data_IF_952998876122
#
_entry.id   IF_952998876122
#
_cell.length_a   1.000
_cell.length_b   1.000
_cell.length_c   1.000
_cell.angle_alpha   90.00
_cell.angle_beta   90.00
_cell.angle_gamma   90.00
#
_symmetry.space_group_name_H-M   'P 1'
#
loop_
_entity.id
_entity.type
_entity.pdbx_description
1 polymer ?
#
# COMPACT_ATOMS: atom_id res chain seq x y z
N UNK A 1 74.41 -0.81 10.24
CA UNK A 1 73.62 0.39 10.80
C UNK A 1 72.66 0.47 11.49
N UNK A 2 72.28 0.89 12.85
CA UNK A 2 71.28 1.25 13.61
C UNK A 2 70.50 2.58 12.99
N UNK A 3 69.28 2.80 13.41
CA UNK A 3 68.48 3.70 14.22
C UNK A 3 66.87 4.00 13.60
N UNK A 4 65.97 4.19 13.87
CA UNK A 4 66.03 4.47 15.13
C UNK A 4 64.17 4.55 15.48
N UNK A 5 63.44 3.87 16.01
CA UNK A 5 61.91 4.35 16.58
C UNK A 5 61.50 5.12 17.46
N UNK A 6 60.49 6.39 16.97
CA UNK A 6 59.89 7.17 17.74
C UNK A 6 58.01 7.31 17.41
N UNK A 7 57.30 6.54 18.43
CA UNK A 7 56.26 6.81 18.21
C UNK A 7 55.88 7.95 19.33
N UNK A 8 54.45 8.45 19.01
CA UNK A 8 53.63 9.21 19.67
C UNK A 8 53.72 10.36 19.37
N UNK A 9 52.20 11.62 20.34
CA UNK A 9 51.26 11.11 20.17
C UNK A 9 49.35 11.47 19.06
N UNK A 10 48.37 10.35 19.89
CA UNK A 10 46.95 10.99 19.58
C UNK A 10 46.43 12.77 20.94
N UNK A 11 45.86 13.37 20.32
CA UNK A 11 45.42 14.14 20.96
C UNK A 11 43.93 14.21 20.23
N UNK A 12 42.98 13.83 21.87
CA UNK A 12 41.52 14.39 21.28
C UNK A 12 41.29 15.84 21.45
N UNK A 13 40.26 16.71 20.38
CA UNK A 13 39.97 17.88 20.08
C UNK A 13 38.38 17.62 21.26
N UNK A 14 38.50 17.99 22.34
CA UNK A 14 37.73 18.77 23.33
C UNK A 14 35.83 18.42 23.06
N UNK A 15 35.28 17.44 23.38
CA UNK A 15 33.75 17.56 24.04
C UNK A 15 33.54 18.53 24.59
N UNK A 16 32.50 19.98 23.78
CA UNK A 16 32.46 21.00 24.91
C UNK A 16 30.98 20.87 25.16
N UNK A 17 30.81 20.54 26.36
CA UNK A 17 29.74 20.71 27.28
C UNK A 17 28.82 22.33 26.92
N UNK A 18 27.34 22.36 27.27
CA UNK A 18 26.38 23.39 27.79
C UNK A 18 25.66 23.63 26.43
N UNK A 19 24.18 24.27 26.30
CA UNK A 19 23.50 24.07 27.26
C UNK A 19 21.90 24.34 26.92
N UNK A 20 21.09 23.42 27.71
CA UNK A 20 19.55 23.86 27.97
C UNK A 20 18.82 24.43 26.43
N UNK A 21 17.64 24.43 25.45
CA UNK A 21 16.67 24.76 25.29
C UNK A 21 15.76 24.05 25.14
N UNK A 22 14.72 23.91 26.31
CA UNK A 22 13.62 24.39 27.23
C UNK A 22 12.15 24.15 26.23
N UNK A 23 11.89 23.06 26.83
CA UNK A 23 10.11 22.49 26.56
C UNK A 23 9.18 23.92 25.88
N UNK A 24 8.43 23.79 25.12
CA UNK A 24 7.02 25.12 24.76
C UNK A 24 6.26 24.04 24.12
N UNK A 25 5.08 23.94 25.24
CA UNK A 25 3.88 23.45 25.13
C UNK A 25 3.40 24.40 25.10
N UNK A 26 2.10 24.64 23.79
CA UNK A 26 0.94 25.57 23.76
C UNK A 26 -0.52 24.94 22.99
N UNK A 27 -0.86 23.98 23.90
CA UNK A 27 -2.45 24.65 24.54
C UNK A 27 -3.00 24.28 23.22
N UNK A 28 -4.06 23.20 24.07
CA UNK A 28 -5.54 22.51 23.03
C UNK A 28 -6.71 23.63 23.66
N UNK A 29 -7.05 24.28 22.71
CA UNK A 29 -8.21 24.92 22.95
C UNK A 29 -9.45 24.32 22.65
N UNK A 30 -9.86 23.43 23.51
CA UNK A 30 -11.15 22.73 23.74
C UNK A 30 -12.56 23.82 23.17
N UNK A 31 -12.93 24.16 22.11
CA UNK A 31 -14.56 24.79 22.09
C UNK A 31 -15.88 23.86 22.25
N UNK A 32 -16.21 23.42 23.83
CA UNK A 32 -17.39 22.90 23.82
C UNK A 32 -18.48 23.87 23.65
N UNK A 33 -19.66 23.41 22.55
CA UNK A 33 -20.52 24.32 22.34
C UNK A 33 -21.84 23.39 22.71
N UNK A 34 -22.20 23.32 24.49
CA UNK A 34 -23.25 22.80 25.13
C UNK A 34 -24.23 24.36 24.72
N UNK A 35 -25.39 23.77 24.50
CA UNK A 35 -26.13 24.36 24.06
C UNK A 35 -27.62 23.64 24.78
N UNK A 36 -27.94 23.08 25.75
CA UNK A 36 -29.01 23.31 26.04
C UNK A 36 -30.09 24.38 26.09
N UNK A 37 -31.06 24.19 25.18
CA UNK A 37 -32.44 25.08 25.28
C UNK A 37 -33.36 24.19 25.74
N UNK A 38 -34.01 23.96 27.04
CA UNK A 38 -35.08 23.48 27.14
C UNK A 38 -36.09 24.63 27.36
N UNK A 39 -37.47 24.53 26.35
CA UNK A 39 -39.06 25.02 26.84
C UNK A 39 -39.36 24.45 25.91
N UNK A 40 -40.39 23.84 26.37
CA UNK A 40 -41.72 23.08 25.61
C UNK A 40 -42.32 24.39 24.82
N UNK A 41 -42.88 23.71 23.61
CA UNK A 41 -43.79 23.79 23.41
C UNK A 41 -44.75 23.03 22.30
N UNK A 42 -45.76 22.40 21.95
CA UNK A 42 -46.22 20.94 22.20
C UNK A 42 -47.17 21.38 20.57
N UNK A 43 -46.36 21.53 19.73
CA UNK A 43 -46.61 21.39 18.17
C UNK A 43 -46.20 20.43 17.14
N UNK A 44 -46.67 19.57 16.45
CA UNK A 44 -47.10 18.49 15.92
C UNK A 44 -45.82 19.03 14.59
N UNK A 45 -44.69 17.66 14.92
CA UNK A 45 -44.30 17.41 14.05
C UNK A 45 -43.87 15.56 13.32
N UNK A 46 -44.87 15.07 13.51
CA UNK A 46 -44.20 13.54 13.05
C UNK A 46 -42.92 14.15 11.38
N UNK A 47 -41.51 14.00 11.64
CA UNK A 47 -40.89 14.51 10.60
C UNK A 47 -39.33 14.53 10.58
N UNK A 48 -39.06 13.84 11.95
CA UNK A 48 -37.34 14.46 12.39
C UNK A 48 -37.35 12.70 13.00
N UNK A 49 -37.03 11.85 12.25
CA UNK A 49 -36.35 10.13 12.36
C UNK A 49 -35.23 10.04 11.33
N UNK A 50 -35.28 10.66 10.45
CA UNK A 50 -34.68 9.92 8.76
C UNK A 50 -33.12 10.63 8.93
N UNK A 51 -33.02 12.35 9.21
CA UNK A 51 -31.57 12.52 8.95
C UNK A 51 -30.50 12.27 10.25
N UNK A 52 -30.73 11.69 11.46
CA UNK A 52 -30.27 12.05 12.26
C UNK A 52 -29.35 10.43 12.29
N UNK A 53 -29.95 9.73 11.95
CA UNK A 53 -29.81 8.18 11.84
C UNK A 53 -28.51 7.88 10.55
N UNK A 54 -29.16 8.92 9.28
CA UNK A 54 -28.33 8.73 8.20
C UNK A 54 -26.39 9.63 8.39
N UNK A 55 -27.01 10.57 9.48
CA UNK A 55 -25.63 11.38 9.67
C UNK A 55 -24.57 10.51 10.62
N UNK A 56 -25.27 9.72 11.66
CA UNK A 56 -24.52 8.80 12.36
C UNK A 56 -23.67 7.34 11.31
N UNK A 57 -24.48 7.37 10.78
CA UNK A 57 -24.12 5.84 9.82
C UNK A 57 -22.69 6.08 8.86
N UNK A 58 -23.83 7.28 7.98
CA UNK A 58 -22.55 8.03 7.54
C UNK A 58 -21.47 8.48 8.02
N UNK A 59 -21.28 9.27 8.66
CA UNK A 59 -19.80 9.24 9.74
C UNK A 59 -19.32 8.26 10.30
N UNK A 60 -19.92 6.86 10.65
CA UNK A 60 -19.21 5.86 10.92
C UNK A 60 -18.70 5.42 9.94
N UNK A 61 -19.12 4.98 8.83
CA UNK A 61 -18.57 4.74 7.25
C UNK A 61 -17.76 5.22 7.16
N UNK A 62 -17.58 6.69 7.06
CA UNK A 62 -16.80 7.84 7.07
C UNK A 62 -15.32 7.35 7.85
N UNK A 63 -15.82 6.48 9.12
CA UNK A 63 -14.72 6.59 9.91
C UNK A 63 -13.89 5.09 9.34
N UNK A 64 -14.57 4.20 8.82
CA UNK A 64 -14.02 2.80 8.63
C UNK A 64 -13.31 3.26 7.41
N UNK A 65 -13.62 3.88 6.44
CA UNK A 65 -12.41 4.35 5.70
C UNK A 65 -11.30 5.29 6.56
N UNK A 66 -9.93 4.52 5.54
CA UNK A 66 -8.47 5.27 5.99
C UNK A 66 -8.50 4.75 7.55
N UNK A 67 -8.96 3.91 7.91
CA UNK A 67 -8.58 3.13 9.16
C UNK A 67 -6.85 2.31 8.36
N UNK A 68 -5.67 2.14 9.11
CA UNK A 68 -4.70 1.43 7.86
C UNK A 68 -5.01 -0.37 9.40
N UNK A 69 -4.79 -1.07 8.32
CA UNK A 69 -4.30 -2.57 8.60
C UNK A 69 -3.22 -2.93 8.40
N UNK A 70 -2.56 -3.13 9.07
CA UNK A 70 -1.23 -3.67 9.11
C UNK A 70 -1.03 -5.40 8.91
N UNK A 71 -0.43 -6.21 7.98
CA UNK A 71 -0.42 -7.70 7.82
C UNK A 71 0.47 -7.99 7.58
N UNK A 72 0.90 -9.30 7.46
CA UNK A 72 1.95 -10.15 6.38
C UNK A 72 1.56 -11.57 5.96
N UNK A 73 1.95 -11.37 4.52
CA UNK A 73 1.85 -13.21 4.21
C UNK A 73 3.50 -13.76 3.89
N UNK A 74 3.37 -14.89 4.40
CA UNK A 74 4.64 -15.89 4.04
C UNK A 74 4.03 -16.83 2.83
N UNK A 75 5.43 -16.88 1.69
CA UNK A 75 5.02 -17.44 0.58
C UNK A 75 6.35 -18.18 0.55
N UNK A 76 5.86 -19.55 -0.11
CA UNK A 76 7.12 -20.74 -0.01
C UNK A 76 7.80 -20.92 -1.18
N UNK A 77 9.16 -21.16 -1.41
CA UNK A 77 9.41 -21.63 -2.39
C UNK A 77 9.30 -23.21 -2.69
N UNK A 78 8.41 -23.67 -3.75
CA UNK A 78 8.41 -25.13 -3.66
C UNK A 78 9.57 -25.65 -5.02
N UNK A 79 10.26 -24.54 -5.55
CA UNK A 79 11.62 -25.18 -6.54
C UNK A 79 12.68 -23.79 -6.82
N UNK A 80 14.43 -24.44 -6.86
CA UNK A 80 15.29 -23.78 -7.26
C UNK A 80 15.11 -23.28 -8.49
N UNK A 81 15.40 -22.29 -8.67
CA UNK A 81 15.79 -20.92 -8.51
C UNK A 81 15.02 -20.21 -7.80
N UNK A 82 15.50 -19.09 -6.62
CA UNK A 82 14.33 -18.02 -5.99
C UNK A 82 13.75 -17.24 -7.20
N UNK A 83 14.86 -16.83 -8.31
CA UNK A 83 14.55 -15.63 -9.03
C UNK A 83 13.54 -15.93 -10.31
N UNK A 84 12.68 -17.10 -10.41
CA UNK A 84 12.09 -17.89 -11.25
C UNK A 84 10.96 -17.48 -10.75
N UNK A 85 10.03 -16.78 -11.47
CA UNK A 85 8.69 -16.71 -11.00
C UNK A 85 7.63 -17.57 -10.40
N UNK A 86 7.32 -18.96 -11.68
CA UNK A 86 6.02 -20.02 -11.11
C UNK A 86 7.11 -20.51 -10.10
N UNK A 87 7.99 -20.64 -9.63
CA UNK A 87 9.11 -21.44 -8.60
C UNK A 87 8.06 -21.11 -6.92
N UNK A 88 7.26 -20.17 -6.65
CA UNK A 88 6.67 -19.48 -5.71
C UNK A 88 5.32 -20.44 -5.71
N UNK A 89 4.74 -21.00 -4.57
CA UNK A 89 3.63 -21.22 -3.96
C UNK A 89 2.88 -20.00 -3.89
N UNK A 90 1.44 -19.69 -4.75
CA UNK A 90 0.65 -18.48 -4.96
C UNK A 90 0.23 -18.76 -3.15
N UNK A 91 -0.20 -17.52 -2.20
CA UNK A 91 -0.87 -17.27 -1.14
C UNK A 91 -1.63 -16.69 -1.46
N UNK A 92 -3.28 -16.83 -1.26
CA UNK A 92 -4.30 -16.20 -0.88
C UNK A 92 -3.93 -15.11 0.31
N UNK A 93 -4.90 -13.76 0.33
CA UNK A 93 -5.16 -13.26 1.32
C UNK A 93 -6.29 -12.05 1.16
N UNK A 94 -6.69 -11.45 2.12
CA UNK A 94 -7.90 -10.64 2.00
C UNK A 94 -7.45 -9.42 1.94
N UNK A 95 -7.44 -8.16 1.13
CA UNK A 95 -7.65 -7.08 1.82
C UNK A 95 -8.95 -6.48 1.77
N UNK A 96 -9.54 -5.65 3.15
CA UNK A 96 -11.03 -5.58 3.02
C UNK A 96 -11.68 -6.69 2.22
N UNK A 97 -12.62 -5.83 1.22
CA UNK A 97 -13.69 -6.75 0.31
C UNK A 97 -12.70 -7.72 -0.82
N UNK A 98 -11.67 -7.60 -1.32
CA UNK A 98 -11.15 -8.34 -1.95
C UNK A 98 -10.11 -9.05 -1.85
N UNK A 99 -10.40 -10.29 -2.31
CA UNK A 99 -9.31 -11.89 -2.19
C UNK A 99 -8.39 -11.66 -3.64
N UNK A 100 -7.14 -11.53 -2.90
CA UNK A 100 -6.17 -11.74 -3.52
C UNK A 100 -4.95 -12.47 -3.34
N UNK A 101 -3.85 -12.96 -4.44
CA UNK A 101 -2.93 -13.98 -4.35
C UNK A 101 -1.88 -13.00 -4.40
N UNK A 102 -1.05 -13.40 -3.88
CA UNK A 102 0.67 -12.70 -3.65
C UNK A 102 1.38 -14.20 -4.16
N UNK A 103 1.73 -14.01 -5.62
CA UNK A 103 2.91 -14.55 -6.11
C UNK A 103 3.92 -14.28 -6.66
N UNK A 104 4.63 -14.97 -7.64
CA UNK A 104 5.93 -14.44 -8.42
C UNK A 104 7.25 -14.33 -7.26
N UNK A 105 8.32 -13.94 -8.39
CA UNK A 105 9.43 -13.61 -7.69
C UNK A 105 9.19 -13.26 -6.43
N UNK A 106 9.79 -14.43 -5.18
CA UNK A 106 9.86 -14.00 -3.94
C UNK A 106 8.60 -13.84 -3.01
N UNK A 107 7.35 -14.38 -4.05
CA UNK A 107 6.35 -13.84 -3.47
C UNK A 107 5.42 -12.03 -3.61
N UNK A 108 6.49 -11.27 -4.45
CA UNK A 108 6.21 -9.98 -4.77
C UNK A 108 5.44 -9.27 -5.48
N UNK A 109 4.75 -10.23 -6.19
CA UNK A 109 3.71 -10.32 -6.88
C UNK A 109 2.25 -10.15 -6.39
N UNK A 110 1.31 -9.35 -7.05
CA UNK A 110 -0.04 -9.25 -6.61
C UNK A 110 -1.19 -9.61 -7.63
N UNK A 111 -2.08 -9.79 -7.13
CA UNK A 111 -3.11 -9.81 -8.18
C UNK A 111 -4.65 -10.02 -7.37
N UNK A 112 -5.65 -9.69 -7.75
CA UNK A 112 -7.09 -9.82 -7.49
C UNK A 112 -7.20 -11.69 -7.70
N UNK A 113 -8.20 -12.48 -7.63
CA UNK A 113 -7.95 -13.81 -7.30
C UNK A 113 -9.99 -13.65 -8.22
N UNK A 114 -9.81 -14.25 -9.60
CA UNK A 114 -10.83 -15.17 -10.43
C UNK A 114 -11.54 -14.13 -10.91
N UNK A 115 -11.28 -12.73 -10.74
CA UNK A 115 -12.34 -11.88 -11.20
C UNK A 115 -13.51 -11.54 -11.55
N UNK A 116 -13.81 -12.42 -10.49
CA UNK A 116 -15.41 -12.53 -10.48
C UNK A 116 -16.30 -11.15 -10.41
N UNK A 117 -15.68 -10.62 -9.07
CA UNK A 117 -16.19 -9.45 -8.54
C UNK A 117 -15.52 -8.06 -9.34
N UNK A 118 -15.26 -8.61 -10.62
CA UNK A 118 -14.51 -7.13 -11.22
C UNK A 118 -13.36 -6.37 -10.54
N UNK A 119 -12.51 -7.12 -10.18
CA UNK A 119 -11.16 -6.15 -9.03
C UNK A 119 -9.99 -5.75 -10.31
N UNK A 120 -9.52 -4.93 -10.10
CA UNK A 120 -8.62 -4.24 -11.30
C UNK A 120 -7.59 -3.67 -10.16
N UNK A 121 -6.17 -3.54 -10.92
CA UNK A 121 -5.10 -3.02 -10.18
C UNK A 121 -4.07 -2.02 -10.75
N UNK A 122 -3.71 -1.07 -10.07
CA UNK A 122 -2.44 -0.32 -10.64
C UNK A 122 -1.45 0.58 -9.14
N UNK A 123 -0.62 1.50 -9.59
CA UNK A 123 0.35 2.17 -9.17
C UNK A 123 -0.04 3.40 -8.91
N UNK A 124 0.07 3.95 -8.10
CA UNK A 124 0.19 5.34 -7.47
C UNK A 124 1.62 6.33 -6.69
N UNK A 125 1.61 6.95 -6.86
CA UNK A 125 2.76 7.30 -6.37
C UNK A 125 2.49 6.75 -4.38
N UNK A 126 3.79 6.47 -3.65
CA UNK A 126 3.60 6.27 -2.63
C UNK A 126 3.53 7.06 -1.03
N UNK A 127 3.61 8.10 -1.29
CA UNK A 127 3.54 9.35 -0.78
C UNK A 127 1.67 9.79 -0.50
N UNK A 128 0.91 8.85 -1.54
CA UNK A 128 -0.39 8.99 -1.30
C UNK A 128 -0.71 8.45 -0.27
N UNK A 129 -1.88 8.94 0.07
CA UNK A 129 -2.53 8.47 1.71
C UNK A 129 -4.12 8.52 1.18
N UNK A 130 -4.77 7.74 2.45
CA UNK A 130 -6.50 7.78 1.96
C UNK A 130 -6.65 9.39 1.80
N UNK A 131 -6.43 10.28 2.08
CA UNK A 131 -6.40 11.50 1.67
C UNK A 131 -7.19 11.93 0.16
N UNK A 132 -8.77 12.51 0.47
CA UNK A 132 -9.17 12.96 -0.75
C UNK A 132 -9.03 12.06 -1.91
N UNK A 133 -9.46 10.20 -2.06
CA UNK A 133 -9.06 9.86 -3.14
C UNK A 133 -9.51 10.27 -4.51
N UNK A 134 -10.78 11.47 -5.01
CA UNK A 134 -11.06 12.28 -5.53
C UNK A 134 -10.39 13.07 -6.30
N UNK A 135 -8.83 13.30 -5.25
CA UNK A 135 -7.82 13.93 -5.53
C UNK A 135 -7.06 13.74 -6.17
N UNK A 136 -6.44 12.27 -6.22
CA UNK A 136 -5.57 11.36 -6.96
C UNK A 136 -5.97 10.19 -7.90
N UNK A 137 -6.95 9.83 -8.14
CA UNK A 137 -7.94 8.43 -8.60
C UNK A 137 -7.58 8.87 -9.61
N UNK A 138 -7.64 9.76 -10.62
CA UNK A 138 -7.31 9.93 -11.89
C UNK A 138 -6.02 9.93 -12.48
N UNK A 139 -4.87 9.80 -10.98
CA UNK A 139 -3.20 9.88 -11.31
C UNK A 139 -3.16 8.35 -11.42
N UNK A 140 -3.80 7.43 -11.11
CA UNK A 140 -3.47 5.83 -11.09
C UNK A 140 -3.00 5.11 -12.55
N UNK A 141 -2.07 4.77 -12.23
CA UNK A 141 -1.00 3.90 -13.79
C UNK A 141 -1.73 2.85 -13.78
N UNK A 142 -2.95 2.33 -14.58
CA UNK A 142 -3.53 1.11 -15.08
C UNK A 142 -2.76 -0.19 -15.18
N UNK A 143 -2.94 -0.98 -14.67
CA UNK A 143 -1.79 -2.08 -14.55
C UNK A 143 -2.15 -2.80 -16.50
N UNK A 144 -3.82 -2.68 -16.75
CA UNK A 144 -3.94 -3.40 -17.97
C UNK A 144 -3.79 -2.58 -19.37
N UNK A 145 -4.04 -1.22 -19.41
CA UNK A 145 -3.70 0.07 -20.13
C UNK A 145 -2.18 -0.92 -20.74
N UNK A 146 -2.34 -0.88 -22.21
CA UNK A 146 -1.54 -1.64 -22.80
C UNK A 146 0.02 -1.27 -23.17
N UNK A 147 -0.10 0.08 -22.45
CA UNK A 147 1.53 0.49 -22.50
C UNK A 147 2.23 -0.29 -21.21
N UNK A 148 1.07 -0.58 -20.53
CA UNK A 148 1.64 -0.83 -18.73
C UNK A 148 2.15 -2.33 -18.83
N UNK A 149 1.16 -3.39 -19.95
CA UNK A 149 1.04 -5.08 -19.42
C UNK A 149 2.32 -5.36 -20.29
N UNK A 150 3.49 -6.29 -19.85
CA UNK A 150 5.01 -6.35 -19.92
C UNK A 150 4.30 -7.77 -20.56
N UNK A 151 5.14 -8.61 -20.91
CA UNK A 151 4.99 -9.79 -21.57
C UNK A 151 5.01 -11.01 -20.49
N UNK A 152 5.50 -10.43 -18.73
CA UNK A 152 5.37 -11.74 -18.00
C UNK A 152 4.72 -11.27 -16.74
N UNK A 153 3.89 -12.46 -16.04
CA UNK A 153 4.03 -13.71 -16.46
C UNK A 153 3.67 -13.94 -17.87
N UNK A 154 4.10 -14.97 -18.54
CA UNK A 154 3.71 -14.90 -19.62
C UNK A 154 2.26 -15.73 -19.50
N UNK A 155 2.18 -16.98 -19.17
CA UNK A 155 0.58 -17.54 -18.62
C UNK A 155 -0.71 -16.67 -18.42
N UNK A 156 -0.49 -15.41 -17.50
CA UNK A 156 -0.85 -14.05 -17.62
C UNK A 156 -0.69 -12.77 -16.99
N UNK A 157 -0.35 -12.10 -17.78
CA UNK A 157 0.04 -10.77 -17.77
C UNK A 157 -0.65 -9.48 -17.36
N UNK A 158 -1.81 -9.91 -17.18
CA UNK A 158 -2.76 -8.71 -16.95
C UNK A 158 -3.41 -8.74 -15.20
N UNK A 159 -3.54 -7.76 -14.56
CA UNK A 159 -4.24 -7.55 -13.57
C UNK A 159 -3.26 -7.79 -12.15
N UNK A 160 -1.99 -8.00 -12.36
CA UNK A 160 -0.84 -8.57 -11.66
C UNK A 160 0.36 -7.38 -11.68
N UNK A 161 0.05 -6.81 -10.64
CA UNK A 161 1.21 -6.01 -10.00
C UNK A 161 2.51 -6.73 -9.33
N UNK A 162 3.74 -6.51 -10.14
CA UNK A 162 5.04 -6.79 -9.07
C UNK A 162 6.58 -6.18 -9.39
N UNK A 163 7.09 -6.96 -10.41
CA UNK A 163 8.75 -5.60 -10.41
C UNK A 163 8.10 -5.06 -11.56
N UNK A 164 8.70 -4.06 -11.22
CA UNK A 164 8.54 -2.69 -12.19
C UNK A 164 9.54 -2.97 -13.22
N UNK A 165 8.78 -3.00 -14.27
CA UNK A 165 10.15 -3.15 -15.77
C UNK A 165 10.22 -4.44 -16.39
N UNK A 166 11.89 -4.22 -16.71
CA UNK A 166 12.92 -5.46 -17.26
C UNK A 166 13.28 -6.37 -16.11
N UNK A 167 13.23 -7.26 -16.30
CA UNK A 167 14.19 -8.36 -15.29
C UNK A 167 14.82 -9.71 -15.99
N UNK A 168 16.29 -9.56 -16.22
CA UNK A 168 17.03 -10.78 -16.81
C UNK A 168 16.54 -11.04 -18.18
N UNK A 169 15.94 -9.87 -19.17
CA UNK A 169 15.42 -9.92 -20.29
C UNK A 169 13.33 -10.33 -20.10
N UNK A 170 13.06 -10.12 -18.81
CA UNK A 170 11.74 -10.63 -19.03
C UNK A 170 10.93 -9.13 -18.15
N UNK A 171 10.33 -8.59 -19.35
CA UNK A 171 9.23 -7.69 -19.50
C UNK A 171 7.70 -7.91 -18.16
N UNK A 172 7.56 -7.45 -17.05
CA UNK A 172 6.34 -7.26 -16.77
C UNK A 172 5.37 -5.94 -16.47
N UNK A 173 6.20 -4.83 -17.07
CA UNK A 173 5.66 -3.97 -17.13
C UNK A 173 5.69 -3.39 -16.33
N UNK A 174 4.32 -2.54 -16.13
CA UNK A 174 3.88 -1.92 -14.55
C UNK A 174 4.26 -2.52 -13.52
N UNK A 175 4.80 -1.90 -12.38
CA UNK A 175 5.25 -2.74 -11.44
C UNK A 175 5.33 -1.70 -9.77
N UNK A 176 5.62 -1.88 -8.37
CA UNK A 176 5.51 -1.12 -8.04
C UNK A 176 6.95 -1.40 -7.12
N UNK A 177 7.58 -2.64 -7.16
CA UNK A 177 9.20 -2.40 -6.91
C UNK A 177 9.88 -2.99 -7.60
N UNK A 178 10.93 -2.63 -7.79
CA UNK A 178 12.31 -2.37 -7.95
C UNK A 178 12.78 -3.57 -7.07
N UNK A 179 14.51 -4.57 -7.69
CA UNK A 179 15.06 -5.58 -7.37
C UNK A 179 16.03 -5.49 -7.93
N UNK A 180 17.33 -6.10 -7.13
CA UNK A 180 18.49 -5.84 -7.22
C UNK A 180 19.03 -6.92 -7.48
N UNK A 181 19.09 -8.16 -8.90
CA UNK A 181 19.64 -9.64 -8.72
C UNK A 181 20.97 -9.95 -7.95
N UNK A 182 21.68 -9.08 -7.74
CA UNK A 182 23.38 -9.66 -7.20
C UNK A 182 23.14 -9.51 -5.53
N UNK A 183 22.19 -8.39 -4.84
CA UNK A 183 21.96 -8.60 -3.25
C UNK A 183 20.66 -9.06 -2.84
N UNK A 184 19.64 -9.45 -4.09
CA UNK A 184 18.62 -9.63 -3.73
C UNK A 184 17.73 -8.63 -3.07
N UNK A 185 18.22 -7.78 -2.85
CA UNK A 185 17.34 -6.08 -2.33
C UNK A 185 16.01 -6.18 -3.60
N UNK A 186 14.82 -6.03 -2.37
CA UNK A 186 13.53 -5.73 -3.17
C UNK A 186 12.88 -4.24 -2.59
N UNK A 187 12.77 -3.31 -3.54
CA UNK A 187 12.43 -2.07 -2.79
C UNK A 187 10.92 -1.73 -3.63
N UNK A 188 10.23 -1.69 -2.77
CA UNK A 188 8.75 -0.82 -3.16
C UNK A 188 8.99 0.52 -3.28
N UNK A 189 8.71 1.20 -4.27
CA UNK A 189 8.61 2.19 -4.74
C UNK A 189 7.51 3.08 -5.32
N UNK A 190 6.55 2.58 -5.62
CA UNK A 190 5.39 2.65 -5.69
C UNK A 190 4.19 1.54 -4.47
N UNK A 191 3.07 2.98 -3.99
CA UNK A 191 1.76 2.28 -3.73
C UNK A 191 0.88 1.46 -4.97
N UNK A 192 0.32 0.43 -3.96
CA UNK A 192 -0.62 -0.74 -5.15
C UNK A 192 -2.20 -0.12 -4.92
N UNK A 193 -2.65 0.18 -6.00
CA UNK A 193 -4.40 0.37 -5.96
C UNK A 193 -5.00 -0.69 -6.90
N UNK A 194 -6.11 -1.30 -5.63
CA UNK A 194 -6.62 -2.16 -5.83
C UNK A 194 -8.44 -1.51 -6.15
N UNK A 195 -9.19 -1.85 -7.20
CA UNK A 195 -10.14 -0.92 -7.38
C UNK A 195 -11.25 -2.05 -7.96
N UNK A 196 -12.29 -1.76 -7.54
CA UNK A 196 -13.90 -2.13 -8.21
C UNK A 196 -14.56 -1.54 -9.06
N UNK A 197 -14.79 -1.74 -10.30
CA UNK A 197 -15.57 -1.57 -11.33
C UNK A 197 -16.22 -1.97 -11.97
N UNK A 198 -17.20 -1.49 -12.94
CA UNK A 198 -17.40 -2.33 -14.64
C UNK A 198 -16.29 -2.78 -15.52
N UNK A 199 -16.46 -4.44 -15.71
CA UNK A 199 -15.30 -5.12 -16.81
C UNK A 199 -15.63 -5.71 -17.48
N UNK A 200 -15.29 -6.04 -18.13
CA UNK A 200 -16.03 -7.88 -18.60
C UNK A 200 -14.79 -8.91 -18.58
N UNK A 201 -13.45 -8.92 -18.02
CA UNK A 201 -12.63 -9.97 -17.94
C UNK A 201 -11.57 -9.32 -16.81
N UNK A 202 -10.26 -10.19 -16.32
CA UNK A 202 -8.86 -9.58 -15.87
C UNK A 202 -8.44 -9.05 -17.13
N UNK A 203 -8.87 -8.70 -18.32
CA UNK A 203 -7.98 -8.07 -19.08
C UNK A 203 -8.43 -6.61 -19.26
N UNK A 204 -9.57 -6.44 -19.12
CA UNK A 204 -10.16 -5.23 -19.15
C UNK A 204 -9.59 -4.04 -18.95
N UNK A 205 -9.28 -3.03 -19.67
CA UNK A 205 -9.06 -1.49 -19.30
C UNK A 205 -10.13 -0.96 -18.78
N UNK A 206 -9.81 -0.16 -17.33
CA UNK A 206 -10.94 0.62 -16.87
C UNK A 206 -10.55 1.46 -16.19
N UNK A 207 -11.09 2.24 -16.08
CA UNK A 207 -10.99 3.81 -15.37
C UNK A 207 -11.61 3.70 -13.99
N UNK A 208 -10.24 4.12 -12.92
CA UNK A 208 -10.32 3.92 -11.69
C UNK A 208 -11.05 5.14 -11.10
N UNK A 209 -11.73 6.42 -11.83
CA UNK A 209 -12.56 7.45 -11.42
C UNK A 209 -14.31 6.92 -11.20
N UNK A 210 -14.28 5.32 -11.87
CA UNK A 210 -15.71 5.01 -11.68
C UNK A 210 -15.66 4.05 -10.87
N UNK A 211 -14.78 3.86 -9.92
CA UNK A 211 -14.50 2.62 -8.82
C UNK A 211 -15.70 2.88 -8.00
N UNK A 212 -16.37 1.62 -7.56
CA UNK A 212 -17.60 1.61 -6.44
C UNK A 212 -16.92 0.84 -5.28
N UNK A 213 -15.66 0.56 -5.63
CA UNK A 213 -14.79 0.26 -3.40
C UNK A 213 -13.62 0.20 -4.23
N UNK A 214 -12.76 1.07 -3.41
CA UNK A 214 -11.18 0.48 -3.47
C UNK A 214 -10.56 0.46 -2.62
N UNK A 215 -8.90 0.03 -2.52
CA UNK A 215 -7.90 -0.36 -1.52
C UNK A 215 -6.80 0.73 -1.57
N UNK A 216 -5.90 1.11 -1.22
CA UNK A 216 -5.19 1.66 -1.15
C UNK A 216 -3.92 0.35 -0.20
N UNK A 217 -2.83 0.11 -1.17
CA UNK A 217 -1.83 -0.96 -0.43
C UNK A 217 -0.18 -0.54 -0.66
N UNK A 218 0.09 -0.42 1.11
CA UNK A 218 1.85 0.06 0.93
C UNK A 218 2.56 -1.47 1.30
N UNK A 219 3.06 -1.73 0.46
CA UNK A 219 4.46 -2.92 1.19
C UNK A 219 5.57 -2.21 1.32
N UNK A 220 5.55 -2.77 2.87
CA UNK A 220 6.49 -1.45 3.59
C UNK A 220 7.64 -2.75 3.86
N UNK A 221 7.96 -3.67 3.75
CA UNK A 221 9.01 -4.37 2.91
C UNK A 221 8.41 -5.87 2.24
N UNK A 222 9.87 -6.58 1.15
CA UNK A 222 9.71 -8.00 0.84
C UNK A 222 11.06 -8.37 1.28
N UNK A 223 10.65 -9.49 2.21
CA UNK A 223 12.00 -10.04 3.18
C UNK A 223 12.39 -11.58 2.24
N UNK A 224 13.10 -11.20 0.92
CA UNK A 224 13.47 -12.59 0.64
C UNK A 224 14.60 -13.40 1.65
N UNK A 225 13.77 -14.55 1.08
CA UNK A 225 14.65 -15.88 2.00
C UNK A 225 14.82 -17.06 0.71
N UNK A 226 15.62 -18.22 1.52
CA UNK A 226 16.06 -19.38 0.45
C UNK A 226 15.10 -20.14 0.12
N UNK A 227 14.02 -20.38 1.25
CA UNK A 227 12.78 -21.41 0.98
C UNK A 227 11.42 -20.73 1.32
N UNK A 228 11.53 -19.37 1.76
CA UNK A 228 10.14 -18.94 2.10
C UNK A 228 10.88 -17.55 1.94
N UNK A 229 9.50 -16.53 2.02
CA UNK A 229 9.48 -14.95 1.76
C UNK A 229 8.73 -14.44 2.47
N UNK A 230 8.94 -13.22 3.27
CA UNK A 230 7.96 -12.63 3.62
C UNK A 230 7.37 -11.45 3.33
N UNK A 231 6.18 -10.84 2.94
CA UNK A 231 5.74 -9.57 2.27
C UNK A 231 5.02 -8.80 3.25
N UNK A 232 5.08 -7.74 3.76
CA UNK A 232 4.63 -7.22 4.88
C UNK A 232 4.25 -5.78 4.31
N UNK A 233 3.02 -5.94 4.87
CA UNK A 233 2.21 -4.31 4.36
C UNK A 233 1.53 -4.12 4.59
N UNK A 234 0.35 -2.85 4.75
CA UNK A 234 -0.07 -1.81 5.13
C UNK A 234 -1.34 -1.81 3.91
N UNK A 235 -2.76 -1.66 4.50
CA UNK A 235 -3.99 -1.46 3.37
C UNK A 235 -4.87 -0.32 4.50
N UNK A 236 -5.24 0.50 3.55
CA UNK A 236 -6.96 0.95 3.59
C UNK A 236 -7.50 1.14 2.66
N UNK A 237 -9.07 1.04 3.33
CA UNK A 237 -9.59 1.05 2.03
C UNK A 237 -10.15 2.97 2.29
N UNK A 238 -10.17 3.40 0.63
CA UNK A 238 -10.25 4.46 0.39
C UNK A 238 -11.24 4.99 -0.58
N UNK A 239 -12.34 3.97 -0.47
CA UNK A 239 -13.31 4.50 -1.42
C UNK A 239 -14.18 3.31 -0.81
#
# INVERSE_FOLDING_TARGET
MQAVTKTKPINPIKLKIMKKIIFSIVALAAISLTSCSSDDQTAEIQGISKEQTSSKTAKNAALALCTVTSTSVTVNRWQAPSSTYTNWTPVAAAIGGVNVQWEGIYGGSIRPVGNTDQWYVGTIDLTETCANWDSWKGSIAVKNDPSNVGAEPVANPFNVLGYDGIISGADYGLGYYSYVLATHVMTPAKAIVIWKTTGTDSESVTDPTTATEAYLVKVTGIAPGASSSVISYNWTQVL
#
